data_IF_131531592064
#
_entry.id   IF_131531592064
#
_cell.length_a   1.000
_cell.length_b   1.000
_cell.length_c   1.000
_cell.angle_alpha   90.00
_cell.angle_beta   90.00
_cell.angle_gamma   90.00
#
_symmetry.space_group_name_H-M   'P 1'
#
loop_
_entity.id
_entity.type
_entity.pdbx_description
1 polymer ?
#
# COMPACT_ATOMS: atom_id res chain seq x y z
N UNK A 1 9.19 -11.00 5.72
CA UNK A 1 9.61 -9.77 4.23
C UNK A 1 10.11 -8.91 4.19
N UNK A 2 11.51 -8.88 3.86
CA UNK A 2 12.41 -7.47 3.96
C UNK A 2 12.01 -6.47 3.21
N UNK A 3 12.30 -5.35 3.26
CA UNK A 3 11.84 -4.21 2.75
C UNK A 3 12.27 -4.21 1.16
N UNK A 4 13.29 -5.11 0.82
CA UNK A 4 14.07 -5.15 -0.53
C UNK A 4 13.44 -6.24 -1.28
N UNK A 5 12.77 -7.01 -0.62
CA UNK A 5 11.25 -8.53 -1.67
C UNK A 5 9.99 -7.69 -1.76
N UNK A 6 9.51 -6.98 -1.19
CA UNK A 6 9.02 -6.03 -1.69
C UNK A 6 8.65 -5.44 -2.94
N UNK A 7 10.47 -4.82 -3.11
CA UNK A 7 10.52 -3.87 -4.66
C UNK A 7 10.61 -5.42 -5.84
N UNK A 8 10.76 -6.69 -5.69
CA UNK A 8 10.85 -7.37 -6.54
C UNK A 8 9.91 -8.19 -7.20
N UNK A 9 8.31 -7.82 -7.37
CA UNK A 9 7.19 -8.37 -7.80
C UNK A 9 6.75 -7.90 -8.57
N UNK A 10 5.97 -8.73 -9.27
CA UNK A 10 5.85 -8.57 -10.62
C UNK A 10 4.71 -7.42 -11.05
N UNK A 11 4.62 -6.63 -11.75
CA UNK A 11 4.29 -5.28 -12.52
C UNK A 11 2.69 -5.80 -12.79
N UNK A 12 1.29 -6.22 -12.12
CA UNK A 12 0.26 -6.05 -12.46
C UNK A 12 0.03 -4.79 -12.90
N UNK A 13 -0.61 -4.68 -14.53
CA UNK A 13 -1.07 -3.19 -15.18
C UNK A 13 -2.20 -3.51 -14.54
N UNK A 14 -2.24 -1.45 -13.78
CA UNK A 14 -3.06 -1.28 -12.88
C UNK A 14 -3.97 -0.49 -14.10
N UNK A 15 -5.41 -0.58 -13.81
CA UNK A 15 -6.82 -0.25 -13.75
C UNK A 15 -6.99 1.17 -12.78
N UNK A 16 -5.67 1.98 -12.81
CA UNK A 16 -5.79 3.18 -11.87
C UNK A 16 -6.93 4.23 -12.24
N UNK A 17 -8.24 3.67 -11.60
CA UNK A 17 -9.67 4.23 -12.19
C UNK A 17 -9.55 6.14 -11.71
N UNK A 18 -8.37 6.75 -10.52
CA UNK A 18 -7.84 7.43 -10.33
C UNK A 18 -6.60 8.49 -10.94
N UNK A 19 -6.24 7.64 -12.16
CA UNK A 19 -5.19 8.01 -12.61
C UNK A 19 -5.01 9.23 -13.75
N UNK A 20 -6.68 9.14 -14.20
CA UNK A 20 -6.98 10.45 -15.20
C UNK A 20 -8.10 11.62 -14.31
N UNK A 21 -8.12 11.18 -12.84
CA UNK A 21 -8.93 12.05 -12.46
C UNK A 21 -8.31 12.87 -10.91
N UNK A 22 -7.27 11.91 -10.65
CA UNK A 22 -5.87 11.96 -9.13
C UNK A 22 -7.02 11.91 -8.08
N UNK A 23 -8.36 11.09 -7.73
CA UNK A 23 -8.84 11.49 -6.48
C UNK A 23 -7.82 10.62 -5.78
N UNK A 24 -7.84 10.50 -4.21
CA UNK A 24 -7.30 9.73 -3.21
C UNK A 24 -8.50 8.59 -2.83
N UNK A 25 -8.73 8.14 -3.41
CA UNK A 25 -9.85 6.86 -2.94
C UNK A 25 -9.23 5.57 -3.85
N UNK A 26 -9.66 4.44 -2.98
CA UNK A 26 -9.10 2.74 -3.22
C UNK A 26 -10.38 2.80 -4.49
N UNK A 27 -9.47 1.88 -5.61
CA UNK A 27 -9.76 1.83 -6.66
C UNK A 27 -11.05 0.78 -6.65
N UNK A 28 -12.28 -0.03 -5.50
CA UNK A 28 -12.88 -1.28 -5.35
C UNK A 28 -12.22 -2.51 -5.70
N UNK A 29 -11.10 -2.77 -6.50
CA UNK A 29 -10.89 -3.95 -7.24
C UNK A 29 -10.35 -5.17 -6.37
N UNK A 30 -10.41 -6.09 -6.85
CA UNK A 30 -10.49 -7.61 -6.25
C UNK A 30 -8.78 -7.32 -5.50
N UNK A 31 -8.33 -6.53 -5.51
CA UNK A 31 -6.85 -6.60 -4.72
C UNK A 31 -6.76 -6.18 -3.56
N UNK A 32 -5.80 -6.17 -2.44
CA UNK A 32 -5.50 -5.27 -1.82
C UNK A 32 -4.89 -4.07 -1.86
N UNK A 33 -4.86 -2.80 -1.24
CA UNK A 33 -4.38 -1.55 -1.74
C UNK A 33 -4.22 -0.38 -0.81
N UNK A 34 -2.98 -0.34 -1.37
CA UNK A 34 -2.27 0.99 -0.36
C UNK A 34 -1.95 2.24 -1.45
N UNK A 35 -2.20 3.21 -1.13
CA UNK A 35 -2.72 4.74 -1.43
C UNK A 35 -1.54 5.66 -0.66
N UNK A 36 -0.73 6.71 -1.41
CA UNK A 36 0.14 7.25 -0.50
C UNK A 36 0.05 8.75 -1.59
N UNK A 37 0.52 9.69 -1.15
CA UNK A 37 0.23 11.14 -1.57
C UNK A 37 1.08 12.31 -1.47
N UNK A 38 1.36 12.74 -1.85
CA UNK A 38 2.26 13.78 -1.32
C UNK A 38 2.57 15.12 -2.31
N UNK A 39 2.44 16.19 -1.88
CA UNK A 39 2.87 17.40 -3.03
C UNK A 39 4.35 17.40 -3.54
N UNK A 40 5.40 16.89 -2.98
CA UNK A 40 6.48 16.41 -3.57
C UNK A 40 6.12 15.77 -4.99
N UNK A 41 6.88 16.29 -6.40
CA UNK A 41 6.97 15.26 -7.18
C UNK A 41 8.07 15.00 -7.74
N UNK A 42 8.75 14.38 -6.53
CA UNK A 42 9.52 13.40 -6.96
C UNK A 42 9.44 12.18 -5.80
N UNK A 43 8.76 12.01 -4.85
CA UNK A 43 8.22 10.87 -4.69
C UNK A 43 8.04 9.68 -5.06
N UNK A 44 9.17 8.69 -4.48
CA UNK A 44 9.39 7.53 -4.84
C UNK A 44 8.62 6.27 -4.46
N UNK A 45 8.31 5.13 -4.97
CA UNK A 45 7.83 3.59 -4.64
C UNK A 45 8.28 3.53 -3.33
N UNK A 46 9.61 3.63 -2.76
CA UNK A 46 10.04 3.19 -1.59
C UNK A 46 9.90 4.28 -0.51
N UNK A 47 9.47 5.69 -1.09
CA UNK A 47 9.05 6.69 -0.41
C UNK A 47 7.45 6.40 0.22
N UNK A 48 6.63 5.59 -0.31
CA UNK A 48 5.36 5.51 0.12
C UNK A 48 5.22 4.11 1.25
N UNK A 49 6.55 2.93 0.41
CA UNK A 49 6.18 1.95 1.40
C UNK A 49 6.85 2.69 2.67
N UNK A 50 7.93 3.64 2.67
CA UNK A 50 8.50 3.64 4.16
C UNK A 50 7.30 4.66 4.91
N UNK A 51 6.75 5.10 4.15
CA UNK A 51 5.45 5.90 4.91
C UNK A 51 4.47 4.56 5.55
N UNK A 52 4.18 3.69 5.06
CA UNK A 52 3.09 2.47 5.08
C UNK A 52 3.85 1.41 6.28
N UNK A 53 5.07 1.45 6.24
CA UNK A 53 5.80 0.48 7.03
C UNK A 53 6.41 1.62 8.59
N UNK A 54 6.41 2.87 8.49
CA UNK A 54 6.42 3.48 9.63
C UNK A 54 4.92 3.41 10.67
N UNK A 55 4.05 3.06 10.71
CA UNK A 55 2.85 2.22 10.96
C UNK A 55 3.03 1.31 12.08
N UNK A 56 4.08 0.44 11.83
CA UNK A 56 4.78 -0.39 12.77
C UNK A 56 4.28 0.00 14.35
N UNK A 57 4.35 0.74 14.21
CA UNK A 57 4.77 1.70 15.80
C UNK A 57 3.46 1.87 16.72
N UNK A 58 1.93 1.55 15.63
CA UNK A 58 0.86 1.84 15.87
C UNK A 58 0.17 0.15 15.87
N UNK A 59 1.40 -0.84 15.17
CA UNK A 59 1.06 -2.43 15.56
C UNK A 59 1.56 -2.87 16.56
N UNK A 60 0.65 -3.83 17.35
CA UNK A 60 0.84 -5.04 18.25
C UNK A 60 1.26 -6.36 18.04
N UNK A 61 2.79 -7.00 17.76
CA UNK A 61 2.83 -8.46 17.09
C UNK A 61 2.46 -9.38 18.00
N UNK A 62 2.53 -8.98 19.19
CA UNK A 62 2.07 -10.46 20.68
C UNK A 62 0.45 -10.21 20.54
N UNK A 63 -0.39 -9.21 20.10
CA UNK A 63 -1.92 -9.25 20.35
C UNK A 63 -2.47 -9.30 19.04
N UNK A 64 -1.80 -9.17 18.15
CA UNK A 64 -2.48 -9.17 16.37
C UNK A 64 -3.24 -8.19 16.18
N UNK A 65 -2.97 -7.03 17.08
CA UNK A 65 -3.91 -5.70 17.03
C UNK A 65 -3.27 -4.37 16.88
N UNK A 66 -4.24 -4.15 15.98
CA UNK A 66 -3.87 -2.03 15.61
C UNK A 66 -4.59 -1.25 16.21
N UNK A 67 -3.68 -0.18 16.44
CA UNK A 67 -4.01 0.48 17.56
C UNK A 67 -4.56 1.58 16.74
N UNK A 68 -6.02 1.92 17.53
CA UNK A 68 -6.91 2.99 16.51
C UNK A 68 -7.17 3.03 14.90
N UNK A 69 -6.47 1.96 14.26
CA UNK A 69 -6.81 1.17 12.71
C UNK A 69 -5.42 2.02 12.21
N UNK A 70 -4.86 2.86 12.90
CA UNK A 70 -3.78 3.56 12.15
C UNK A 70 -2.12 2.75 11.65
N UNK A 71 -2.82 1.47 11.07
CA UNK A 71 -1.18 0.41 10.77
C UNK A 71 -2.28 -0.39 9.99
N UNK A 72 -3.29 -0.34 8.71
CA UNK A 72 -3.68 -0.71 7.75
C UNK A 72 -2.84 -0.71 6.83
N UNK A 73 -2.63 0.44 6.75
CA UNK A 73 -1.16 -0.01 5.37
C UNK A 73 -0.19 -1.02 5.43
N UNK A 74 0.65 -0.59 7.45
CA UNK A 74 1.72 -1.65 7.26
C UNK A 74 1.04 -3.10 7.38
N UNK A 75 -0.06 -3.62 8.22
CA UNK A 75 -0.43 -4.49 8.11
C UNK A 75 -0.75 -5.67 6.65
N UNK A 76 -1.14 -4.57 5.41
CA UNK A 76 -1.11 -5.39 4.54
C UNK A 76 0.15 -5.17 3.06
N UNK A 77 1.50 -4.34 4.22
CA UNK A 77 2.78 -4.45 3.48
C UNK A 77 2.97 -5.84 3.97
N UNK A 78 2.62 -6.47 5.15
CA UNK A 78 3.69 -7.45 5.78
C UNK A 78 2.89 -8.69 5.87
N UNK A 79 1.41 -8.54 5.05
CA UNK A 79 0.82 -9.64 4.97
C UNK A 79 1.22 -11.41 4.15
N UNK A 80 1.07 -11.98 5.31
CA UNK A 80 2.08 -13.26 4.88
C UNK A 80 1.56 -14.29 3.66
N UNK A 81 0.11 -13.95 3.29
CA UNK A 81 -0.76 -14.60 2.55
C UNK A 81 -0.43 -13.87 0.85
N UNK A 82 -0.24 -12.30 1.24
CA UNK A 82 0.61 -11.99 -0.42
C UNK A 82 1.29 -12.56 -0.85
N UNK A 83 1.11 -12.64 -2.13
CA UNK A 83 2.50 -13.35 -2.83
C UNK A 83 2.84 -12.61 -4.17
N UNK A 84 2.02 -11.44 -4.85
CA UNK A 84 2.61 -10.48 -5.58
C UNK A 84 1.91 -9.47 -5.49
N UNK A 85 2.83 -7.93 -5.30
CA UNK A 85 2.17 -6.77 -5.15
C UNK A 85 3.26 -6.33 -6.88
N UNK A 86 2.51 -4.81 -7.12
CA UNK A 86 2.64 -4.20 -8.31
C UNK A 86 2.24 -2.74 -7.70
N UNK A 87 3.17 -1.87 -8.25
CA UNK A 87 3.04 -0.22 -7.74
C UNK A 87 3.05 0.55 -9.09
N UNK A 88 2.40 1.75 -8.73
CA UNK A 88 2.51 2.68 -9.83
C UNK A 88 2.52 4.21 -9.15
N UNK A 89 3.10 4.65 -10.26
CA UNK A 89 2.84 6.16 -9.71
C UNK A 89 2.52 7.34 -10.77
N UNK A 90 1.45 8.38 -10.56
CA UNK A 90 0.92 9.25 -11.27
C UNK A 90 1.44 10.84 -10.74
N UNK A 91 1.48 11.39 -11.55
CA UNK A 91 2.11 13.13 -12.11
C UNK A 91 0.79 13.67 -11.79
N UNK A 92 0.06 14.26 -10.73
CA UNK A 92 -1.61 15.14 -11.37
C UNK A 92 -1.60 16.32 -11.55
N UNK A 93 -1.96 17.19 -12.47
CA UNK A 93 -2.25 18.21 -12.63
C UNK A 93 -2.48 19.20 -11.81
N UNK A 94 -3.11 18.46 -10.55
CA UNK A 94 -3.00 19.26 -9.12
C UNK A 94 -1.77 19.61 -9.16
N UNK A 95 -0.88 19.05 -9.59
CA UNK A 95 0.80 19.20 -8.63
C UNK A 95 0.69 18.26 -7.67
N UNK A 96 -0.40 17.38 -7.90
CA UNK A 96 0.52 16.15 -6.52
C UNK A 96 1.08 15.18 -7.03
N UNK A 97 1.61 13.95 -6.53
CA UNK A 97 2.12 12.86 -6.91
C UNK A 97 1.34 11.49 -5.85
N UNK A 98 0.84 10.66 -6.89
CA UNK A 98 0.17 9.92 -6.11
C UNK A 98 0.71 8.46 -6.59
N UNK A 99 0.67 7.37 -5.39
CA UNK A 99 1.66 6.36 -5.51
C UNK A 99 0.47 5.16 -5.31
N UNK A 100 0.33 3.99 -5.66
CA UNK A 100 -0.61 2.97 -5.74
C UNK A 100 0.58 1.90 -5.54
N UNK A 101 0.22 0.88 -4.73
CA UNK A 101 0.57 -0.77 -4.45
C UNK A 101 -0.68 -1.41 -4.27
N UNK A 102 -1.04 -2.40 -5.12
CA UNK A 102 -1.82 -3.58 -5.54
C UNK A 102 -1.13 -4.59 -5.14
N UNK A 103 -1.98 -5.69 -4.25
CA UNK A 103 -1.45 -6.92 -3.40
C UNK A 103 -2.50 -8.12 -3.72
N UNK A 104 -1.89 -9.14 -4.14
CA UNK A 104 -2.61 -10.37 -4.16
C UNK A 104 -2.24 -11.67 -4.18
N UNK A 105 -2.64 -12.16 -3.48
CA UNK A 105 -3.83 -12.38 -2.43
C UNK A 105 -4.35 -10.45 -1.79
N UNK A 106 -5.30 -10.31 -1.89
CA UNK A 106 -5.48 -9.44 -1.08
C UNK A 106 -5.26 -9.76 0.53
N UNK A 107 -5.19 -8.92 1.75
CA UNK A 107 -4.99 -8.80 2.68
C UNK A 107 -5.96 -8.08 3.68
N UNK A 108 -5.63 -7.62 4.92
CA UNK A 108 -6.48 -7.06 6.05
C UNK A 108 -8.05 -7.88 5.99
N UNK A 109 -7.87 -9.04 6.36
CA UNK A 109 -9.28 -9.87 6.49
C UNK A 109 -8.96 -9.90 8.03
N UNK A 110 -10.36 -9.06 8.60
CA UNK A 110 -10.86 -9.24 9.88
C UNK A 110 -10.61 -10.62 10.77
N UNK A 111 -9.84 -11.02 11.32
CA UNK A 111 -9.74 -11.83 12.50
C UNK A 111 -8.80 -12.97 11.84
N UNK A 112 -7.84 -12.50 10.78
CA UNK A 112 -6.78 -13.05 10.30
C UNK A 112 -5.39 -12.81 10.52
N UNK A 113 -4.18 -12.84 10.71
CA UNK A 113 -3.19 -12.86 11.01
C UNK A 113 -2.22 -12.44 9.73
N UNK A 114 -1.33 -11.16 10.08
CA UNK A 114 -1.13 -10.28 8.55
C UNK A 114 0.60 -11.10 9.19
N UNK A 115 0.79 -11.77 10.06
CA UNK A 115 2.31 -12.71 9.96
C UNK A 115 2.45 -14.14 9.96
#
# INVERSE_FOLDING_TARGET
>A
MNILEILTIFSITMPIRGSKTCEFEHSGGPYGENLAGSSDPEMTAIDAVNLWVDEKKNYNHETNSCENDECLHYTQVIWHATSHVGCARVNCKSGWTFITCNYDPPGNFEGDNAY
#
